data_IF_371584378395
#
_entry.id   IF_371584378395
#
_cell.length_a   1.000
_cell.length_b   1.000
_cell.length_c   1.000
_cell.angle_alpha   90.00
_cell.angle_beta   90.00
_cell.angle_gamma   90.00
#
_symmetry.space_group_name_H-M   'P 1'
#
loop_
_entity.id
_entity.type
_entity.pdbx_description
1 polymer ?
#
# COMPACT_ATOMS: atom_id res chain seq x y z
N UNK A 1 23.50 -24.50 -12.54
CA UNK A 1 22.70 -24.56 -12.46
C UNK A 1 22.10 -23.27 -11.72
N UNK A 2 21.01 -22.93 -12.37
CA UNK A 2 20.87 -21.69 -12.25
C UNK A 2 20.24 -22.00 -10.38
N UNK A 3 20.57 -20.94 -9.97
CA UNK A 3 20.31 -21.01 -8.71
C UNK A 3 18.96 -20.54 -8.13
N UNK A 4 17.75 -20.72 -8.05
CA UNK A 4 16.16 -20.24 -7.67
C UNK A 4 16.29 -18.60 -6.88
N UNK A 5 16.26 -17.72 -7.22
CA UNK A 5 16.36 -16.49 -6.38
C UNK A 5 15.27 -16.71 -4.71
N UNK A 6 15.48 -16.68 -4.17
CA UNK A 6 15.01 -16.29 -2.76
C UNK A 6 13.54 -15.49 -3.65
N UNK A 7 12.04 -15.85 -2.69
CA UNK A 7 10.74 -14.92 -3.10
C UNK A 7 10.11 -14.82 -1.68
N UNK A 8 9.83 -13.72 -1.79
CA UNK A 8 9.15 -12.70 -0.97
C UNK A 8 7.58 -12.35 -1.32
N UNK A 9 6.70 -11.98 -0.24
CA UNK A 9 5.37 -11.95 -0.69
C UNK A 9 5.04 -10.28 0.09
N UNK A 10 5.10 -9.43 -0.26
CA UNK A 10 4.09 -8.28 0.57
C UNK A 10 2.88 -7.84 0.25
N UNK A 11 2.23 -7.06 0.79
CA UNK A 11 0.99 -6.23 0.61
C UNK A 11 1.27 -5.01 1.29
N UNK A 12 1.21 -4.04 0.52
CA UNK A 12 1.48 -2.88 0.78
C UNK A 12 -0.48 -2.03 1.45
N UNK A 13 -0.37 -1.55 2.57
CA UNK A 13 -1.55 -1.23 2.99
C UNK A 13 -1.80 0.33 2.64
N UNK A 14 -2.75 1.05 1.99
CA UNK A 14 -2.82 2.32 1.67
C UNK A 14 -3.82 3.52 2.77
N UNK A 15 -4.61 2.75 3.64
CA UNK A 15 -5.31 2.78 4.35
C UNK A 15 -6.29 3.15 3.65
N UNK A 16 -7.05 2.81 2.60
CA UNK A 16 -7.68 2.05 1.99
C UNK A 16 -8.52 1.27 1.81
N UNK A 17 -9.94 0.96 1.80
CA UNK A 17 -10.80 -0.01 1.98
C UNK A 17 -9.92 -1.14 1.08
N UNK A 18 -9.56 -0.69 -0.17
CA UNK A 18 -9.39 -2.36 -1.37
C UNK A 18 -8.32 -2.71 -0.69
N UNK A 19 -6.87 -2.09 -0.27
CA UNK A 19 -6.01 -2.48 0.07
C UNK A 19 -6.46 -3.26 1.75
N UNK A 20 -7.62 -3.06 2.66
CA UNK A 20 -7.75 -3.96 3.78
C UNK A 20 -8.62 -4.74 3.05
N UNK A 21 -9.29 -4.88 2.65
CA UNK A 21 -9.98 -6.01 1.92
C UNK A 21 -9.02 -6.74 1.61
N UNK A 22 -7.75 -6.58 0.49
CA UNK A 22 -6.69 -7.71 0.35
C UNK A 22 -6.26 -8.07 1.66
N UNK A 23 -5.88 -7.30 2.27
CA UNK A 23 -5.31 -8.15 3.45
C UNK A 23 -6.05 -9.56 4.09
N UNK A 24 -7.39 -9.01 4.34
CA UNK A 24 -8.97 -9.99 4.79
C UNK A 24 -8.74 -11.18 3.96
N UNK A 25 -8.85 -11.02 2.39
CA UNK A 25 -9.11 -11.81 1.30
C UNK A 25 -7.69 -12.75 1.29
N UNK A 26 -6.39 -12.00 1.39
CA UNK A 26 -4.98 -12.91 1.12
C UNK A 26 -4.91 -13.91 2.43
N UNK A 27 -5.48 -13.28 3.52
CA UNK A 27 -5.33 -14.08 4.75
C UNK A 27 -6.13 -15.68 4.78
N UNK A 28 -7.52 -15.08 4.56
CA UNK A 28 -8.88 -16.50 4.51
C UNK A 28 -8.35 -17.45 3.33
N UNK A 29 -8.22 -17.04 1.80
CA UNK A 29 -7.51 -17.56 0.58
C UNK A 29 -6.84 -18.64 0.75
N UNK A 30 -5.24 -17.25 0.84
CA UNK A 30 -4.15 -17.95 0.87
C UNK A 30 -3.09 -18.10 2.19
N UNK A 31 -3.49 -18.46 3.08
CA UNK A 31 -3.42 -18.71 4.80
C UNK A 31 -1.64 -18.91 4.71
N UNK A 32 -1.58 -19.92 3.11
CA UNK A 32 0.38 -20.63 3.38
C UNK A 32 0.61 -19.49 2.56
N UNK A 33 0.58 -18.26 2.21
CA UNK A 33 1.50 -17.01 1.84
C UNK A 33 2.18 -16.26 2.64
N UNK A 34 3.32 -16.77 3.10
CA UNK A 34 3.29 -15.47 4.32
C UNK A 34 3.77 -14.09 3.77
N UNK A 35 2.57 -13.74 4.35
CA UNK A 35 2.40 -11.84 3.70
C UNK A 35 3.34 -11.07 4.46
N UNK A 36 3.92 -10.38 4.51
CA UNK A 36 5.09 -9.15 4.75
C UNK A 36 3.67 -8.01 4.50
N UNK A 37 3.10 -7.22 5.26
CA UNK A 37 2.56 -6.09 5.35
C UNK A 37 3.47 -4.82 5.52
N UNK A 38 3.21 -3.72 5.01
CA UNK A 38 3.77 -1.95 4.95
C UNK A 38 2.61 -0.88 4.62
N UNK A 39 3.38 -0.13 5.77
CA UNK A 39 2.42 0.74 5.21
C UNK A 39 3.27 2.03 5.12
N UNK A 40 3.61 2.63 3.78
CA UNK A 40 4.00 3.83 3.61
C UNK A 40 3.48 5.39 3.98
N UNK A 41 3.98 5.33 5.21
CA UNK A 41 3.59 6.58 6.08
C UNK A 41 4.27 7.94 5.35
N UNK A 42 3.86 8.82 4.33
CA UNK A 42 3.93 10.20 3.91
C UNK A 42 4.17 11.25 4.64
N UNK A 43 3.81 10.99 6.47
CA UNK A 43 4.31 12.54 6.96
C UNK A 43 3.15 13.26 7.14
N UNK A 44 2.07 12.60 6.42
CA UNK A 44 0.85 13.98 6.21
C UNK A 44 -0.43 12.33 6.08
N UNK A 45 -0.82 11.65 7.32
CA UNK A 45 -1.70 10.67 6.54
C UNK A 45 -3.06 11.44 7.47
N UNK A 46 -3.99 11.33 7.29
CA UNK A 46 -5.30 11.94 8.11
C UNK A 46 -5.29 10.92 9.24
N UNK A 47 -5.79 11.59 10.53
CA UNK A 47 -5.91 11.03 11.60
C UNK A 47 -6.71 9.69 11.54
N UNK A 48 -7.96 9.71 10.73
CA UNK A 48 -8.71 8.80 10.24
C UNK A 48 -8.40 7.37 9.26
N UNK A 49 -6.93 7.70 8.80
CA UNK A 49 -6.28 6.61 8.18
C UNK A 49 -5.18 5.72 9.33
N UNK A 50 -4.62 6.76 10.27
CA UNK A 50 -3.66 6.40 10.87
C UNK A 50 -4.98 4.94 11.92
N UNK A 51 -5.77 6.12 12.30
CA UNK A 51 -6.80 4.76 13.47
C UNK A 51 -7.01 3.33 12.64
N UNK A 52 -7.56 3.58 11.36
CA UNK A 52 -7.77 2.63 10.49
C UNK A 52 -6.45 1.53 10.23
N UNK A 53 -5.36 1.91 10.25
CA UNK A 53 -4.20 1.23 9.82
C UNK A 53 -4.10 0.44 11.19
N UNK A 54 -4.59 1.31 12.31
CA UNK A 54 -4.27 0.35 13.83
C UNK A 54 -5.37 -0.71 14.16
N UNK A 55 -6.77 -0.17 13.73
CA UNK A 55 -7.74 -1.44 13.34
C UNK A 55 -7.32 -2.50 12.70
N UNK A 56 -6.97 -2.26 11.49
CA UNK A 56 -6.49 -3.34 10.44
C UNK A 56 -5.54 -4.61 11.53
N UNK A 57 -4.60 -3.44 11.92
CA UNK A 57 -3.62 -4.67 12.57
C UNK A 57 -4.10 -5.71 13.68
N UNK A 58 -4.82 -4.63 14.67
CA UNK A 58 -5.68 -5.56 15.62
C UNK A 58 -6.65 -6.69 15.12
N UNK A 59 -7.28 -6.19 14.31
CA UNK A 59 -8.63 -6.70 14.01
C UNK A 59 -7.75 -8.28 13.08
N UNK A 60 -6.62 -8.06 12.32
CA UNK A 60 -5.62 -9.06 11.81
C UNK A 60 -5.04 -9.64 12.41
N UNK A 61 -4.41 -9.79 13.25
CA UNK A 61 -3.40 -9.42 14.19
C UNK A 61 -2.11 -10.13 13.55
N UNK A 62 -1.77 -8.72 12.98
CA UNK A 62 -0.53 -9.15 12.13
C UNK A 62 0.49 -7.70 12.49
N UNK A 63 1.59 -8.02 12.22
CA UNK A 63 2.84 -6.86 12.02
C UNK A 63 2.39 -5.97 11.11
N UNK A 64 2.46 -4.85 10.80
CA UNK A 64 2.93 -3.76 9.92
C UNK A 64 4.18 -2.92 9.88
N UNK A 65 4.90 -3.46 9.12
CA UNK A 65 6.42 -2.66 9.20
C UNK A 65 6.20 -1.14 8.24
N UNK A 66 6.19 0.33 9.35
CA UNK A 66 5.87 1.03 8.70
C UNK A 66 7.28 2.02 7.94
N UNK A 67 7.31 2.48 6.84
CA UNK A 67 7.99 3.03 5.84
C UNK A 67 7.71 4.58 5.79
N UNK A 68 8.52 5.01 6.28
CA UNK A 68 8.16 6.90 6.49
C UNK A 68 9.22 7.79 5.05
N UNK A 69 8.15 8.21 4.21
CA UNK A 69 8.32 9.31 3.44
C UNK A 69 9.10 10.77 3.99
N UNK A 70 8.36 10.73 5.36
CA UNK A 70 9.00 12.33 5.80
C UNK A 70 10.04 11.26 7.04
N UNK A 71 11.56 12.38 7.14
CA UNK A 71 12.26 11.69 8.31
C UNK A 71 11.78 13.06 9.15
N UNK A 72 11.60 12.95 10.01
CA UNK A 72 12.02 14.22 11.32
C UNK A 72 13.76 14.13 11.64
N UNK A 73 14.00 13.04 11.22
CA UNK A 73 15.50 13.15 12.05
C UNK A 73 16.38 13.57 10.96
N UNK A 74 15.81 13.77 10.01
CA UNK A 74 17.33 14.73 8.58
C UNK A 74 16.21 15.73 8.39
N UNK A 75 15.43 16.19 8.81
CA UNK A 75 14.84 17.61 8.89
C UNK A 75 13.78 17.41 7.48
N UNK A 76 13.51 16.51 6.12
CA UNK A 76 12.87 16.27 5.80
C UNK A 76 11.43 16.09 5.49
N UNK A 77 10.76 16.59 5.88
CA UNK A 77 9.23 17.22 6.19
C UNK A 77 8.45 17.37 5.16
N UNK A 78 6.91 17.37 5.23
CA UNK A 78 6.43 18.18 4.30
C UNK A 78 6.64 19.13 3.16
N UNK A 79 6.75 19.88 4.39
CA UNK A 79 7.44 21.42 4.52
C UNK A 79 8.59 21.79 3.64
N UNK A 80 9.68 20.96 4.22
CA UNK A 80 10.97 21.04 3.48
C UNK A 80 10.71 20.61 2.00
N UNK A 81 9.88 19.92 1.44
CA UNK A 81 9.69 18.88 0.26
C UNK A 81 9.20 20.07 -0.23
N UNK A 82 8.02 20.56 0.06
CA UNK A 82 6.85 21.85 -0.72
C UNK A 82 7.91 22.81 -0.98
N UNK A 83 9.06 23.39 -0.44
CA UNK A 83 10.09 24.51 -0.78
C UNK A 83 10.81 24.00 -1.68
N UNK A 84 11.13 22.53 -1.45
CA UNK A 84 11.76 22.23 -3.28
C UNK A 84 11.01 22.02 -4.19
N UNK A 85 9.84 22.05 -4.35
CA UNK A 85 9.19 22.21 -5.20
C UNK A 85 8.22 23.25 -5.62
N UNK A 86 9.33 24.70 -5.09
CA UNK A 86 9.11 25.57 -5.49
C UNK A 86 7.58 26.70 -4.87
N UNK A 87 7.11 25.63 -3.71
CA UNK A 87 5.69 25.81 -2.90
C UNK A 87 4.83 25.34 -4.14
N UNK A 88 4.96 24.56 -4.86
CA UNK A 88 3.50 23.74 -5.96
C UNK A 88 2.86 23.11 -5.41
N UNK A 89 1.79 23.12 -4.34
CA UNK A 89 1.17 22.10 -4.01
C UNK A 89 0.67 20.88 -4.94
N UNK A 90 0.68 19.82 -4.24
CA UNK A 90 0.95 18.39 -5.36
C UNK A 90 -0.61 18.22 -5.80
N UNK A 91 -0.53 17.74 -6.93
CA UNK A 91 -2.14 18.02 -7.83
C UNK A 91 -2.14 16.35 -8.46
N UNK A 92 -3.23 16.03 -8.70
CA UNK A 92 -3.68 14.74 -9.53
C UNK A 92 -2.45 14.74 -10.68
N UNK A 93 -2.26 15.98 -11.86
CA UNK A 93 -1.36 16.17 -12.27
C UNK A 93 0.14 16.00 -12.12
N UNK A 94 0.47 16.68 -11.30
CA UNK A 94 1.88 17.01 -10.45
C UNK A 94 2.23 16.13 -9.15
N UNK A 95 1.97 14.93 -9.32
CA UNK A 95 2.06 13.87 -8.01
C UNK A 95 3.33 13.70 -7.26
N UNK A 96 4.28 14.82 -7.19
CA UNK A 96 5.17 14.76 -6.80
C UNK A 96 5.40 14.43 -5.33
N UNK A 97 4.63 14.75 -4.17
CA UNK A 97 4.52 13.70 -3.32
C UNK A 97 4.26 11.98 -3.13
N UNK A 98 3.30 11.85 -3.77
CA UNK A 98 3.44 10.44 -4.07
C UNK A 98 5.10 9.50 -4.68
N UNK A 99 5.76 10.89 -5.49
CA UNK A 99 7.19 10.05 -5.89
C UNK A 99 8.21 10.09 -4.59
N UNK A 100 8.23 11.34 -3.81
CA UNK A 100 9.35 11.53 -2.78
C UNK A 100 8.74 11.36 -1.40
N UNK A 101 7.44 11.11 -1.24
CA UNK A 101 7.28 10.39 -0.03
C UNK A 101 6.40 8.86 0.29
N UNK A 102 6.58 8.46 -0.87
CA UNK A 102 5.51 6.87 -1.46
C UNK A 102 6.51 6.06 -1.97
N UNK A 103 7.02 6.38 -3.32
CA UNK A 103 7.58 5.17 -3.78
C UNK A 103 9.15 5.65 -3.81
N UNK A 104 9.68 6.66 -3.59
CA UNK A 104 11.19 6.66 -3.28
C UNK A 104 11.53 6.16 -1.85
N UNK A 105 11.25 6.34 -0.95
CA UNK A 105 10.90 5.60 0.55
C UNK A 105 11.15 3.88 0.20
N UNK A 106 10.01 3.62 -0.36
CA UNK A 106 9.40 2.40 -0.56
C UNK A 106 10.24 1.46 -1.59
N UNK A 107 10.93 2.07 -2.59
CA UNK A 107 11.92 1.43 -3.19
C UNK A 107 13.18 1.24 -2.36
N UNK A 108 14.15 2.39 -1.77
CA UNK A 108 14.92 2.37 -1.22
C UNK A 108 14.85 1.10 -0.25
N UNK A 109 13.53 1.29 0.40
CA UNK A 109 13.46 -0.24 1.49
C UNK A 109 13.56 -1.35 1.06
N UNK A 110 13.05 -1.74 -0.18
CA UNK A 110 12.71 -2.67 -1.00
C UNK A 110 14.31 -3.29 -1.29
N UNK A 111 15.33 -2.37 -2.02
CA UNK A 111 16.46 -2.68 -2.25
C UNK A 111 17.43 -3.09 -1.02
N UNK A 112 17.14 -1.92 -0.38
CA UNK A 112 18.06 -2.74 0.75
C UNK A 112 17.51 -4.16 1.58
N UNK A 113 16.14 -4.51 2.19
CA UNK A 113 16.11 -5.31 2.47
C UNK A 113 16.31 -6.90 1.52
N UNK A 114 15.84 -6.68 0.21
CA UNK A 114 15.29 -7.48 -0.81
C UNK A 114 16.09 -7.48 -1.94
N UNK A 115 16.80 -7.05 -2.12
CA UNK A 115 17.75 -6.91 -3.30
C UNK A 115 18.26 -8.04 -4.27
N UNK A 116 18.37 -8.94 -3.44
CA UNK A 116 18.65 -10.16 -4.14
C UNK A 116 16.99 -10.94 -4.23
N UNK A 117 16.16 -10.73 -3.68
CA UNK A 117 14.89 -11.60 -3.64
C UNK A 117 13.76 -11.63 -5.27
N UNK A 118 12.78 -12.08 -5.77
CA UNK A 118 11.97 -11.91 -6.85
C UNK A 118 10.47 -11.22 -5.23
N UNK A 119 9.99 -10.08 -5.55
CA UNK A 119 9.08 -9.77 -4.79
C UNK A 119 7.84 -9.54 -5.21
N UNK A 120 7.15 -10.41 -4.60
CA UNK A 120 5.70 -10.19 -4.93
C UNK A 120 4.78 -9.57 -4.15
N UNK A 121 4.15 -8.19 -5.05
CA UNK A 121 3.45 -7.42 -4.95
C UNK A 121 2.00 -7.21 -4.66
N UNK A 122 1.26 -7.52 -3.76
CA UNK A 122 -0.15 -7.38 -4.10
C UNK A 122 -1.23 -6.19 -4.03
N UNK A 123 -1.70 -5.74 -4.70
CA UNK A 123 -2.43 -4.85 -5.15
C UNK A 123 -4.14 -4.75 -4.97
N UNK A 124 -4.49 -4.31 -4.44
CA UNK A 124 -6.09 -4.08 -4.27
C UNK A 124 -6.91 -3.49 -5.17
N UNK A 125 -6.50 -4.38 -6.86
CA UNK A 125 -7.48 -3.74 -7.51
C UNK A 125 -8.38 -4.44 -8.01
N UNK A 126 -9.66 -3.45 -7.87
CA UNK A 126 -10.73 -4.51 -8.23
C UNK A 126 -11.21 -5.38 -9.93
N UNK A 127 -11.78 -5.73 -10.19
CA UNK A 127 -11.95 -6.72 -11.43
C UNK A 127 -13.14 -5.52 -12.37
N UNK A 128 -13.90 -4.71 -11.51
CA UNK A 128 -14.78 -3.65 -12.08
C UNK A 128 -14.08 -2.08 -12.07
N UNK A 129 -13.14 -2.10 -11.92
CA UNK A 129 -11.86 -0.73 -11.83
C UNK A 129 -11.52 -0.71 -13.20
N UNK A 130 -11.70 0.57 -13.68
CA UNK A 130 -10.38 0.73 -15.37
C UNK A 130 -9.17 0.52 -15.00
N UNK A 131 -8.96 -0.28 -15.88
CA UNK A 131 -7.33 -0.61 -15.98
C UNK A 131 -6.32 0.78 -16.50
N UNK A 132 -6.66 1.73 -16.30
CA UNK A 132 -5.69 2.99 -16.25
C UNK A 132 -4.65 3.16 -15.17
N UNK A 133 -4.68 2.12 -14.56
CA UNK A 133 -3.51 2.84 -13.62
C UNK A 133 -2.00 1.46 -13.75
N UNK A 134 -1.50 2.14 -13.75
CA UNK A 134 0.14 1.20 -13.39
C UNK A 134 0.58 1.20 -12.30
N UNK A 135 0.64 0.37 -11.66
CA UNK A 135 1.28 0.39 -10.47
C UNK A 135 3.08 0.80 -10.28
N UNK A 136 3.54 0.77 -9.38
CA UNK A 136 4.69 0.79 -9.29
C UNK A 136 5.28 -0.55 -9.80
N UNK A 137 6.15 -0.09 -11.07
CA UNK A 137 7.30 -1.19 -11.87
C UNK A 137 8.42 -1.17 -11.57
N UNK A 138 9.31 -1.71 -10.75
CA UNK A 138 10.72 -1.99 -10.46
C UNK A 138 11.42 -2.27 -11.93
N UNK A 139 12.23 -1.53 -12.40
CA UNK A 139 13.18 -1.31 -13.40
C UNK A 139 13.98 -2.89 -13.41
N UNK A 140 13.99 -3.70 -12.70
CA UNK A 140 15.21 -4.95 -12.61
C UNK A 140 14.21 -5.80 -12.85
N UNK A 141 12.88 -6.11 -13.21
CA UNK A 141 11.72 -7.05 -13.10
C UNK A 141 11.91 -7.96 -12.01
N UNK A 142 12.45 -7.59 -11.00
CA UNK A 142 12.06 -8.87 -9.70
C UNK A 142 10.78 -8.09 -8.94
N UNK A 143 10.14 -7.12 -8.83
CA UNK A 143 8.83 -6.79 -8.26
C UNK A 143 7.75 -7.15 -9.13
N UNK A 144 7.53 -8.28 -8.91
CA UNK A 144 6.32 -8.78 -9.93
C UNK A 144 4.67 -8.49 -9.37
N UNK A 145 3.71 -7.26 -9.90
CA UNK A 145 2.56 -7.38 -9.40
C UNK A 145 1.67 -8.53 -9.37
N UNK A 146 0.63 -8.65 -8.26
CA UNK A 146 -0.45 -9.84 -8.07
C UNK A 146 -1.30 -9.37 -7.68
N UNK A 147 -2.48 -8.69 -8.51
CA UNK A 147 -3.88 -8.37 -8.42
C UNK A 147 -5.30 -9.82 -8.15
N UNK A 148 -5.38 -9.94 -7.02
CA UNK A 148 -5.87 -11.42 -6.71
C UNK A 148 -7.37 -11.02 -6.95
N UNK A 149 -7.63 -9.79 -6.69
CA UNK A 149 -9.45 -9.69 -7.24
C UNK A 149 -9.36 -9.38 -8.37
N UNK A 150 -8.96 -9.02 -9.64
CA UNK A 150 -8.83 -8.98 -11.38
C UNK A 150 -8.66 -10.84 -11.61
N UNK A 151 -7.30 -11.41 -10.40
CA UNK A 151 -7.36 -12.63 -11.25
C UNK A 151 -8.70 -13.42 -10.93
N UNK A 152 -9.93 -12.84 -9.50
CA UNK A 152 -10.75 -13.77 -9.26
C UNK A 152 -12.13 -13.45 -9.42
N UNK A 153 -12.02 -12.12 -10.10
CA UNK A 153 -13.04 -11.71 -10.35
C UNK A 153 -13.82 -10.80 -9.26
N UNK A 154 -13.79 -10.38 -8.56
CA UNK A 154 -14.11 -9.32 -7.38
C UNK A 154 -14.21 -8.10 -7.99
N UNK A 155 -15.04 -7.54 -6.96
CA UNK A 155 -15.81 -6.30 -7.58
C UNK A 155 -16.12 -5.62 -5.99
N UNK A 156 -17.08 -4.51 -5.97
CA UNK A 156 -17.18 -3.38 -5.26
C UNK A 156 -18.09 -3.84 -3.91
N UNK A 157 -18.75 -4.94 -4.30
CA UNK A 157 -19.94 -5.63 -3.80
C UNK A 157 -19.02 -6.62 -2.72
N UNK A 158 -18.02 -7.62 -3.09
CA UNK A 158 -17.14 -8.39 -2.68
C UNK A 158 -16.26 -7.55 -1.50
N UNK A 159 -15.94 -6.53 -2.36
CA UNK A 159 -14.53 -5.67 -1.07
C UNK A 159 -15.67 -5.16 0.20
N UNK A 160 -16.78 -4.68 -0.08
CA UNK A 160 -17.31 -4.42 0.98
C UNK A 160 -18.22 -5.38 1.72
N UNK A 161 -18.81 -6.69 1.46
CA UNK A 161 -18.57 -8.02 2.02
C UNK A 161 -17.74 -8.30 3.03
N UNK A 162 -16.81 -8.03 2.50
CA UNK A 162 -15.68 -8.35 2.90
C UNK A 162 -14.66 -7.71 3.97
N UNK A 163 -15.38 -6.50 4.02
CA UNK A 163 -14.57 -5.39 5.25
C UNK A 163 -15.82 -5.46 6.36
N UNK A 164 -16.91 -5.71 6.02
CA UNK A 164 -18.25 -5.97 6.94
C UNK A 164 -17.79 -7.26 7.45
N UNK A 165 -17.48 -8.22 7.05
CA UNK A 165 -17.72 -9.96 7.53
C UNK A 165 -16.50 -9.71 8.78
N UNK A 166 -15.40 -9.61 8.15
CA UNK A 166 -13.83 -9.33 8.85
C UNK A 166 -14.44 -8.34 10.24
N UNK A 167 -14.98 -7.67 10.81
CA UNK A 167 -15.13 -7.17 11.24
C UNK A 167 -14.36 -4.87 11.36
N UNK A 168 -13.35 -5.20 10.12
CA UNK A 168 -12.99 -4.25 10.26
C UNK A 168 -13.70 -3.06 9.94
N UNK A 169 -14.86 -3.30 8.90
CA UNK A 169 -15.53 -2.12 8.14
C UNK A 169 -15.03 -1.27 7.21
N UNK A 170 -15.54 -0.20 7.33
CA UNK A 170 -14.75 0.99 6.32
C UNK A 170 -14.05 2.42 6.84
N UNK A 171 -13.49 3.17 6.31
CA UNK A 171 -12.30 3.91 7.37
C UNK A 171 -13.24 5.73 7.16
N UNK A 172 -13.22 5.84 8.80
CA UNK A 172 -14.56 6.55 8.90
C UNK A 172 -14.15 7.97 7.66
N UNK A 173 -13.47 8.15 7.25
CA UNK A 173 -12.80 9.46 6.60
C UNK A 173 -14.13 8.95 4.98
N UNK A 174 -14.20 8.00 5.00
CA UNK A 174 -15.88 7.92 4.05
C UNK A 174 -16.46 8.81 4.15
N UNK A 175 -16.99 9.63 5.43
CA UNK A 175 -17.72 10.04 5.64
C UNK A 175 -18.00 11.34 4.70
N UNK A 176 -16.77 12.24 4.57
CA UNK A 176 -16.81 13.19 4.59
C UNK A 176 -15.58 13.52 2.97
N UNK A 177 -14.95 12.62 2.50
CA UNK A 177 -14.12 12.37 1.25
C UNK A 177 -14.43 10.62 1.01
N UNK A 178 -13.91 10.72 -0.72
CA UNK A 178 -13.68 9.24 -1.18
C UNK A 178 -12.47 8.84 -1.10
N UNK A 179 -11.23 9.46 -0.62
CA UNK A 179 -10.05 8.97 -0.61
C UNK A 179 -9.03 8.78 0.77
N UNK A 180 -8.21 8.02 1.10
CA UNK A 180 -7.38 8.34 2.16
C UNK A 180 -5.79 9.45 2.18
N UNK A 181 -5.71 10.41 0.76
CA UNK A 181 -4.67 10.87 1.44
C UNK A 181 -5.53 11.92 0.50
#
# INVERSE_FOLDING_TARGET
MSTKKPETHILALSGGKDSAALAVYMREKYPHIPLEYVFIDSGCELPETEQYIQRIRAILNIQITRIGGVSKQDGRDFKWWLKQKSNYLPSAQNRWCTEVLKLNPYSKWLHKKYGDFVVYSYVGLRADEKRNRTGYLDKSGLLIPRNPFVEDGLVYADIKYLLESSGIGFPSYYEWRSRSG
#
